data_IF_943013792811
#
_entry.id   IF_943013792811
#
_cell.length_a   1.000
_cell.length_b   1.000
_cell.length_c   1.000
_cell.angle_alpha   90.00
_cell.angle_beta   90.00
_cell.angle_gamma   90.00
#
_symmetry.space_group_name_H-M   'P 1'
#
loop_
_entity.id
_entity.type
_entity.pdbx_description
1 polymer ?
#
# COMPACT_ATOMS: atom_id res chain seq x y z
N UNK A 1 -47.15 -29.17 44.91
CA UNK A 1 -46.07 -29.59 43.74
C UNK A 1 -46.20 -28.34 43.27
N UNK A 2 -45.14 -27.67 43.41
CA UNK A 2 -43.83 -26.39 42.47
C UNK A 2 -43.49 -26.59 40.96
N UNK A 3 -43.88 -26.37 40.35
CA UNK A 3 -43.34 -26.69 38.90
C UNK A 3 -42.72 -25.49 38.60
N UNK A 4 -41.53 -25.40 38.95
CA UNK A 4 -40.00 -24.52 38.30
C UNK A 4 -40.14 -24.32 37.16
N UNK A 5 -40.91 -23.32 36.50
CA UNK A 5 -40.10 -22.83 34.84
C UNK A 5 -38.92 -22.79 34.56
N UNK A 6 -38.44 -23.75 33.96
CA UNK A 6 -36.63 -23.08 33.51
C UNK A 6 -37.05 -22.30 32.15
N UNK A 7 -37.12 -21.13 32.44
CA UNK A 7 -36.75 -19.95 31.32
C UNK A 7 -35.50 -20.22 30.82
N UNK A 8 -34.86 -20.69 29.54
CA UNK A 8 -33.71 -21.04 29.12
C UNK A 8 -33.68 -19.39 28.55
N UNK A 9 -32.81 -18.82 29.02
CA UNK A 9 -32.56 -17.48 28.27
C UNK A 9 -31.53 -18.13 27.19
N UNK A 10 -32.07 -18.20 25.82
CA UNK A 10 -30.98 -17.82 24.40
C UNK A 10 -30.50 -16.50 24.31
N UNK A 11 -29.44 -16.69 25.17
CA UNK A 11 -28.44 -15.75 24.69
C UNK A 11 -28.04 -15.86 23.36
N UNK A 12 -28.66 -14.62 22.08
CA UNK A 12 -28.11 -14.71 21.13
C UNK A 12 -26.88 -14.49 20.77
N UNK A 13 -25.88 -14.78 19.84
CA UNK A 13 -24.82 -14.67 19.58
C UNK A 13 -24.92 -13.45 19.07
N UNK A 14 -23.62 -12.88 19.81
CA UNK A 14 -23.34 -11.21 19.41
C UNK A 14 -22.67 -11.65 18.02
N UNK A 15 -22.99 -10.73 17.30
CA UNK A 15 -21.93 -10.65 16.31
C UNK A 15 -21.69 -9.63 16.07
N UNK A 16 -19.98 -9.15 15.50
CA UNK A 16 -19.44 -8.19 14.80
C UNK A 16 -18.70 -8.01 13.55
N UNK A 17 -19.24 -6.76 12.87
CA UNK A 17 -19.07 -6.87 12.31
C UNK A 17 -17.68 -5.40 12.02
N UNK A 18 -16.31 -5.95 11.28
CA UNK A 18 -15.59 -4.97 10.69
C UNK A 18 -15.88 -5.04 9.37
N UNK A 19 -15.77 -3.48 8.66
CA UNK A 19 -15.60 -2.60 7.78
C UNK A 19 -14.70 -2.10 7.81
N UNK A 20 -13.66 -2.75 6.50
CA UNK A 20 -12.61 -2.61 5.77
C UNK A 20 -12.78 -1.31 4.68
N UNK A 21 -12.30 -0.49 4.93
CA UNK A 21 -12.29 0.80 3.98
C UNK A 21 -11.18 1.03 2.33
N UNK A 22 -10.36 0.26 2.94
CA UNK A 22 -9.34 0.87 1.92
C UNK A 22 -8.20 -0.91 1.19
N UNK A 23 -8.93 -1.47 2.22
CA UNK A 23 -8.16 -3.25 1.69
C UNK A 23 -9.26 -4.34 1.31
N UNK A 24 -9.32 -4.94 0.79
CA UNK A 24 -10.07 -6.46 1.15
C UNK A 24 -9.92 -7.19 2.22
N UNK A 25 -11.14 -7.69 2.83
CA UNK A 25 -10.75 -8.79 3.63
C UNK A 25 -9.93 -9.87 3.47
N UNK A 26 -9.98 -10.62 2.51
CA UNK A 26 -9.46 -11.32 1.82
C UNK A 26 -7.96 -11.15 1.98
N UNK A 27 -7.73 -10.10 1.49
CA UNK A 27 -5.76 -9.94 1.92
C UNK A 27 -5.58 -10.31 2.95
N UNK A 28 -6.39 -10.11 4.31
CA UNK A 28 -5.73 -10.03 5.11
C UNK A 28 -6.45 -11.52 6.11
N UNK A 29 -7.07 -12.52 5.06
CA UNK A 29 -7.15 -13.41 5.85
C UNK A 29 -5.95 -14.73 6.54
N UNK A 30 -4.93 -14.36 5.54
CA UNK A 30 -3.49 -15.12 7.06
C UNK A 30 -3.04 -14.43 7.89
N UNK A 31 -4.01 -13.06 8.47
CA UNK A 31 -3.70 -12.74 9.60
C UNK A 31 -4.47 -12.96 10.76
N UNK A 32 -5.99 -13.20 10.35
CA UNK A 32 -7.26 -13.79 10.91
C UNK A 32 -6.50 -15.38 11.36
N UNK A 33 -6.24 -16.23 10.36
CA UNK A 33 -5.57 -17.52 10.44
C UNK A 33 -4.50 -17.38 11.68
N UNK A 34 -3.94 -16.43 11.96
CA UNK A 34 -3.03 -16.62 12.91
C UNK A 34 -3.33 -16.08 14.26
N UNK A 35 -4.21 -15.49 14.49
CA UNK A 35 -5.01 -14.66 15.88
C UNK A 35 -5.97 -15.24 16.13
N UNK A 36 -7.13 -16.11 14.95
CA UNK A 36 -8.20 -16.62 15.99
C UNK A 36 -7.83 -18.26 15.28
N UNK A 37 -7.93 -19.18 16.00
CA UNK A 37 -7.50 -20.81 16.53
C UNK A 37 -8.72 -21.39 15.67
N UNK A 38 -9.85 -20.66 15.77
CA UNK A 38 -10.92 -21.23 15.39
C UNK A 38 -11.87 -21.01 13.86
N UNK A 39 -11.51 -21.02 13.35
CA UNK A 39 -12.28 -20.49 11.84
C UNK A 39 -13.09 -20.26 11.37
N UNK A 40 -14.13 -21.33 12.02
CA UNK A 40 -15.42 -21.27 12.26
C UNK A 40 -16.32 -19.88 12.86
N UNK A 41 -14.98 -19.21 14.02
CA UNK A 41 -15.61 -18.30 14.76
C UNK A 41 -15.73 -17.27 13.71
N UNK A 42 -15.42 -16.54 12.18
CA UNK A 42 -15.54 -15.60 11.48
C UNK A 42 -15.72 -16.04 10.07
N UNK A 43 -16.27 -15.13 9.34
CA UNK A 43 -16.36 -15.12 7.85
C UNK A 43 -16.12 -13.92 7.34
N UNK A 44 -15.14 -13.84 6.24
CA UNK A 44 -15.12 -12.40 5.13
C UNK A 44 -16.07 -12.69 3.88
N UNK A 45 -16.31 -11.43 4.02
CA UNK A 45 -17.34 -11.30 2.77
C UNK A 45 -17.24 -9.43 2.28
N UNK A 46 -16.35 -10.15 0.89
CA UNK A 46 -15.86 -8.59 0.72
C UNK A 46 -14.97 -7.88 1.28
N UNK A 47 -15.25 -6.43 1.44
CA UNK A 47 -14.62 -5.87 2.43
C UNK A 47 -14.74 -5.70 4.14
N UNK A 48 -15.82 -7.02 4.74
CA UNK A 48 -16.30 -7.07 5.68
C UNK A 48 -15.76 -8.25 6.49
N UNK A 49 -15.47 -8.24 7.71
CA UNK A 49 -14.88 -9.59 8.45
C UNK A 49 -16.12 -9.68 9.57
N UNK A 50 -16.98 -10.69 9.68
CA UNK A 50 -17.97 -11.14 10.43
C UNK A 50 -17.43 -12.15 11.65
N UNK A 51 -17.65 -11.66 12.87
CA UNK A 51 -17.01 -12.49 13.93
C UNK A 51 -17.92 -12.85 14.71
N UNK A 52 -18.29 -14.54 14.96
CA UNK A 52 -19.54 -15.14 15.43
C UNK A 52 -18.88 -15.52 16.83
N UNK A 53 -19.55 -14.27 17.78
CA UNK A 53 -18.94 -14.67 19.54
C UNK A 53 -18.01 -14.01 19.47
N UNK A 54 -17.89 -13.18 19.82
CA UNK A 54 -16.66 -11.59 20.18
C UNK A 54 -16.52 -11.85 21.16
N UNK A 55 -14.56 -11.99 21.49
CA UNK A 55 -14.22 -12.47 22.70
C UNK A 55 -13.12 -11.17 22.99
N UNK A 56 -12.84 -10.92 24.21
CA UNK A 56 -12.46 -9.54 24.43
C UNK A 56 -11.26 -9.91 23.77
N UNK A 57 -10.25 -10.84 23.40
CA UNK A 57 -9.12 -10.65 22.47
C UNK A 57 -9.40 -10.01 21.04
N UNK A 58 -10.78 -9.68 20.50
CA UNK A 58 -11.05 -9.76 19.11
C UNK A 58 -10.76 -8.09 18.98
N UNK A 59 -10.70 -6.95 20.48
CA UNK A 59 -10.07 -5.72 20.24
C UNK A 59 -9.06 -5.04 19.63
N UNK A 60 -7.58 -6.36 20.59
CA UNK A 60 -6.59 -5.88 19.43
C UNK A 60 -6.51 -6.53 18.25
N UNK A 61 -7.17 -7.55 17.73
CA UNK A 61 -7.25 -7.89 16.35
C UNK A 61 -7.72 -6.99 15.60
N UNK A 62 -9.20 -5.85 15.63
CA UNK A 62 -9.51 -4.96 15.06
C UNK A 62 -8.64 -3.86 15.28
N UNK A 63 -8.18 -3.65 16.29
CA UNK A 63 -7.38 -2.17 16.37
C UNK A 63 -6.19 -3.12 15.23
N UNK A 64 -5.80 -4.04 15.22
CA UNK A 64 -4.25 -4.17 14.31
C UNK A 64 -5.03 -4.01 12.84
N UNK A 65 -5.85 -4.96 12.51
CA UNK A 65 -6.97 -4.77 11.43
C UNK A 65 -7.20 -3.10 11.08
N UNK A 66 -7.82 -2.49 11.71
CA UNK A 66 -7.43 -1.02 11.69
C UNK A 66 -6.27 -0.57 11.44
N UNK A 67 -4.84 -1.28 11.37
CA UNK A 67 -3.68 0.02 11.76
C UNK A 67 -3.27 -0.53 10.16
N UNK A 68 -3.90 -1.79 9.77
CA UNK A 68 -3.25 -2.58 8.54
C UNK A 68 -4.21 -2.14 7.04
N UNK A 69 -5.49 -1.57 7.70
CA UNK A 69 -6.40 -0.66 6.47
C UNK A 69 -6.05 0.55 6.22
N UNK A 70 -4.98 1.03 5.99
CA UNK A 70 -4.54 2.15 5.61
C UNK A 70 -4.66 2.67 4.39
N UNK A 71 -5.82 3.74 4.31
CA UNK A 71 -5.53 3.78 2.58
C UNK A 71 -3.78 4.20 1.60
N UNK A 72 -4.10 4.07 0.50
CA UNK A 72 -3.19 4.65 -0.54
C UNK A 72 -1.91 5.84 -0.44
N UNK A 73 -1.17 5.54 0.45
CA UNK A 73 -0.37 6.32 0.48
C UNK A 73 0.43 7.58 -0.96
N UNK A 74 0.56 8.59 -0.93
CA UNK A 74 0.78 9.58 -1.92
C UNK A 74 2.60 9.70 -1.65
N UNK A 75 3.09 9.86 -2.34
CA UNK A 75 4.52 9.80 -2.27
C UNK A 75 4.72 11.22 -3.61
N UNK A 76 5.61 12.37 -3.00
CA UNK A 76 6.57 13.24 -3.90
C UNK A 76 8.09 12.89 -4.43
N UNK A 77 8.01 12.76 -5.52
CA UNK A 77 9.39 12.08 -6.26
C UNK A 77 10.15 13.17 -6.50
N UNK A 78 11.09 13.86 -5.57
CA UNK A 78 12.19 15.51 -6.37
C UNK A 78 12.88 14.60 -6.94
N UNK A 79 13.24 15.50 -8.47
CA UNK A 79 13.79 15.08 -9.19
C UNK A 79 14.50 16.55 -9.34
N UNK A 80 16.38 16.04 -9.13
CA UNK A 80 16.94 16.95 -9.91
C UNK A 80 18.05 16.72 -10.73
N UNK A 81 18.30 16.94 -11.66
CA UNK A 81 19.61 16.36 -12.87
C UNK A 81 20.60 17.26 -12.53
N UNK A 82 21.79 16.40 -12.43
CA UNK A 82 23.22 16.41 -11.53
C UNK A 82 24.11 17.42 -12.44
N UNK A 83 23.81 17.96 -14.34
CA UNK A 83 24.01 18.61 -14.69
C UNK A 83 23.66 19.89 -14.97
N UNK A 84 23.69 20.88 -14.73
CA UNK A 84 23.24 21.97 -15.21
C UNK A 84 23.24 22.57 -16.61
N UNK A 85 24.13 21.78 -17.26
CA UNK A 85 24.45 22.15 -18.68
C UNK A 85 23.94 21.51 -18.92
N UNK A 86 22.88 20.02 -18.76
CA UNK A 86 22.45 19.22 -19.59
C UNK A 86 21.32 20.28 -20.73
N UNK A 87 21.86 20.81 -21.90
CA UNK A 87 20.16 21.45 -22.80
C UNK A 87 19.99 20.28 -23.05
N UNK A 88 18.41 20.04 -22.82
CA UNK A 88 16.88 19.33 -22.98
C UNK A 88 16.25 19.68 -23.31
N UNK A 89 15.36 19.79 -24.60
CA UNK A 89 14.53 20.12 -25.24
C UNK A 89 13.23 19.74 -24.59
N UNK A 90 13.23 18.58 -23.76
CA UNK A 90 12.36 17.85 -22.89
C UNK A 90 12.71 17.53 -21.39
N UNK A 91 11.97 18.68 -20.55
CA UNK A 91 12.27 18.80 -18.93
C UNK A 91 11.87 17.54 -18.77
N UNK A 92 12.14 17.09 -17.55
CA UNK A 92 10.87 16.22 -16.38
C UNK A 92 10.96 17.07 -15.28
N UNK A 93 9.55 17.40 -14.98
CA UNK A 93 9.13 17.97 -13.96
C UNK A 93 10.29 17.64 -12.48
N UNK A 94 10.37 18.95 -11.92
CA UNK A 94 11.09 19.10 -10.88
C UNK A 94 10.79 18.31 -9.63
N UNK A 95 8.73 17.78 -9.66
CA UNK A 95 8.50 17.06 -8.80
C UNK A 95 7.42 16.11 -9.56
N UNK A 96 6.81 14.46 -9.55
CA UNK A 96 6.13 13.94 -9.27
C UNK A 96 5.64 13.63 -8.18
N UNK A 97 4.25 13.28 -8.28
CA UNK A 97 3.67 12.36 -7.76
C UNK A 97 3.38 10.99 -7.84
N UNK A 98 2.96 10.35 -6.55
CA UNK A 98 3.41 8.88 -7.10
C UNK A 98 2.32 8.09 -5.86
N UNK A 99 0.97 7.51 -6.55
CA UNK A 99 0.49 7.01 -5.35
C UNK A 99 1.10 5.39 -5.58
N UNK A 100 0.43 5.17 -4.06
CA UNK A 100 1.20 3.53 -3.85
C UNK A 100 0.42 2.54 -4.36
N UNK A 101 1.67 1.50 -4.96
CA UNK A 101 1.31 0.47 -5.81
C UNK A 101 1.09 0.44 -7.40
N UNK A 102 0.57 2.04 -7.60
CA UNK A 102 -0.04 2.66 -8.95
C UNK A 102 1.28 3.30 -10.42
N UNK A 103 1.01 3.02 -10.92
CA UNK A 103 1.98 2.77 -11.86
C UNK A 103 1.93 4.50 -12.64
N UNK A 104 3.10 5.33 -12.24
CA UNK A 104 2.73 6.58 -13.38
C UNK A 104 3.67 6.98 -14.59
N UNK A 105 3.18 7.33 -15.25
CA UNK A 105 3.91 7.10 -16.84
C UNK A 105 3.72 8.61 -16.90
N UNK A 106 5.02 8.88 -17.69
CA UNK A 106 5.73 9.85 -18.09
C UNK A 106 5.87 10.38 -19.29
N UNK A 107 5.71 11.26 -20.21
CA UNK A 107 6.08 11.11 -21.73
C UNK A 107 7.42 12.11 -21.75
N UNK A 108 8.71 11.99 -21.86
CA UNK A 108 9.62 12.70 -22.59
C UNK A 108 10.22 12.53 -23.54
N UNK A 109 9.54 12.87 -24.78
CA UNK A 109 10.45 12.90 -26.28
C UNK A 109 9.59 11.73 -26.48
N UNK A 110 9.99 10.94 -27.25
CA UNK A 110 10.15 9.70 -27.66
C UNK A 110 10.01 8.58 -26.15
N UNK A 111 10.38 8.86 -25.35
CA UNK A 111 11.03 8.27 -24.44
C UNK A 111 9.10 7.66 -23.11
N UNK A 112 9.14 6.60 -22.78
CA UNK A 112 8.12 6.66 -21.71
C UNK A 112 8.69 6.00 -20.80
N UNK A 113 8.38 6.85 -19.52
CA UNK A 113 8.81 6.08 -17.86
C UNK A 113 7.61 5.96 -17.31
N UNK A 114 7.94 4.74 -16.72
CA UNK A 114 6.84 4.24 -15.87
C UNK A 114 7.57 4.06 -14.77
N UNK A 115 6.57 4.89 -13.80
CA UNK A 115 7.32 4.71 -12.01
C UNK A 115 6.27 4.02 -11.21
N UNK A 116 6.79 3.09 -10.30
CA UNK A 116 6.13 2.82 -9.23
C UNK A 116 6.43 2.65 -8.00
N UNK A 117 6.28 3.25 -6.79
CA UNK A 117 6.14 3.15 -5.71
C UNK A 117 5.97 2.29 -4.67
N UNK A 118 6.14 1.81 -3.81
CA UNK A 118 6.00 0.57 -3.12
C UNK A 118 6.89 0.89 -1.69
N UNK A 119 5.64 0.99 -0.49
CA UNK A 119 6.86 1.32 0.77
C UNK A 119 7.67 -0.25 1.31
N UNK A 120 8.57 -0.30 1.50
CA UNK A 120 9.83 -1.08 1.94
C UNK A 120 9.56 -0.88 3.62
N UNK A 121 9.80 -0.27 4.21
CA UNK A 121 9.66 0.14 5.99
C UNK A 121 8.76 1.47 6.02
N UNK A 122 8.99 1.65 7.49
CA UNK A 122 8.17 3.15 7.79
C UNK A 122 9.30 4.03 7.03
N UNK A 123 10.59 4.29 7.05
CA UNK A 123 11.33 5.05 6.39
C UNK A 123 12.02 5.19 5.49
N UNK A 124 11.43 4.05 4.56
CA UNK A 124 11.99 3.53 3.02
C UNK A 124 10.73 3.29 2.15
N UNK A 125 11.03 3.18 0.85
CA UNK A 125 10.65 2.66 -0.35
C UNK A 125 11.19 2.09 -1.12
N UNK A 126 10.58 1.70 -1.86
CA UNK A 126 11.21 0.70 -3.48
C UNK A 126 10.81 1.58 -4.51
N UNK A 127 11.47 2.28 -5.79
CA UNK A 127 11.14 3.02 -6.58
C UNK A 127 11.47 2.02 -7.90
N UNK A 128 10.49 1.76 -8.07
CA UNK A 128 10.67 0.67 -9.47
C UNK A 128 10.30 1.58 -10.78
N UNK A 129 11.50 2.01 -11.69
CA UNK A 129 11.31 2.45 -12.91
C UNK A 129 11.99 2.11 -14.28
N UNK A 130 10.85 2.24 -14.85
CA UNK A 130 10.72 1.15 -16.10
C UNK A 130 10.89 2.25 -17.21
N UNK A 131 11.71 2.17 -18.39
CA UNK A 131 11.95 2.52 -19.59
C UNK A 131 11.50 1.82 -20.80
N UNK A 132 10.72 2.77 -21.02
CA UNK A 132 9.45 2.39 -22.48
C UNK A 132 10.21 2.68 -24.09
N UNK A 133 10.67 1.83 -24.67
CA UNK A 133 10.99 2.52 -25.97
C UNK A 133 9.54 2.53 -26.78
N UNK A 134 10.01 3.09 -28.37
CA UNK A 134 8.70 3.48 -29.34
C UNK A 134 8.17 1.76 -29.56
N UNK A 135 8.35 1.06 -29.44
CA UNK A 135 7.98 -0.13 -30.01
C UNK A 135 7.24 -1.24 -28.41
N UNK A 136 7.38 0.25 -27.31
CA UNK A 136 6.04 -0.33 -26.23
C UNK A 136 7.01 -1.56 -25.82
N UNK A 137 8.49 -1.83 -25.60
CA UNK A 137 9.01 -2.72 -25.34
C UNK A 137 9.97 -2.01 -24.04
N UNK A 138 10.05 -2.76 -23.16
CA UNK A 138 10.92 -2.47 -21.84
C UNK A 138 12.65 -2.37 -22.17
N UNK A 139 12.92 -1.12 -22.32
CA UNK A 139 14.17 -1.02 -22.76
C UNK A 139 14.99 -1.35 -21.18
N UNK A 140 14.60 -0.59 -20.37
CA UNK A 140 15.57 -0.77 -18.97
C UNK A 140 14.46 -0.75 -17.68
N UNK A 141 15.29 -1.53 -16.70
CA UNK A 141 14.14 -1.44 -15.38
C UNK A 141 15.03 -1.19 -14.23
N UNK A 142 15.02 -0.45 -13.35
CA UNK A 142 15.80 -0.19 -12.13
C UNK A 142 14.76 -0.19 -10.78
N UNK A 143 15.44 -0.79 -9.93
CA UNK A 143 14.47 -0.65 -8.59
C UNK A 143 15.68 -0.14 -7.85
N UNK A 144 15.18 1.50 -7.22
CA UNK A 144 15.93 1.92 -6.06
C UNK A 144 15.20 1.86 -4.57
N UNK A 145 16.03 1.23 -3.39
CA UNK A 145 15.61 1.74 -2.06
C UNK A 145 15.68 3.41 -2.31
N UNK A 146 14.82 3.47 -1.53
CA UNK A 146 15.14 5.31 -1.56
C UNK A 146 14.15 5.55 -0.08
N UNK A 147 15.52 5.86 0.71
CA UNK A 147 15.19 6.31 2.20
C UNK A 147 14.10 7.59 2.03
N UNK A 148 13.31 8.16 3.22
CA UNK A 148 12.79 9.27 2.51
C UNK A 148 13.27 10.39 3.02
N UNK A 149 13.29 11.37 2.21
CA UNK A 149 13.32 12.83 2.58
C UNK A 149 15.33 12.74 2.74
N UNK A 150 15.82 11.78 1.82
CA UNK A 150 17.20 12.01 1.58
C UNK A 150 17.43 11.42 0.19
N UNK A 151 18.66 12.62 -0.41
CA UNK A 151 18.59 12.21 -1.89
C UNK A 151 19.66 11.17 -2.61
N UNK A 152 19.03 10.59 -3.40
CA UNK A 152 20.12 9.60 -3.62
C UNK A 152 20.70 9.82 -4.83
N UNK A 153 21.78 9.59 -5.45
CA UNK A 153 22.55 9.48 -6.79
C UNK A 153 22.50 7.90 -7.38
N UNK A 154 21.42 8.35 -8.47
CA UNK A 154 20.71 7.48 -9.28
C UNK A 154 21.98 7.03 -10.24
N UNK A 155 22.56 7.60 -10.77
CA UNK A 155 23.36 7.19 -12.05
C UNK A 155 22.26 6.87 -13.28
N UNK A 156 21.18 7.23 -13.41
CA UNK A 156 20.30 6.76 -14.10
C UNK A 156 20.66 8.10 -15.19
N UNK A 157 21.08 7.55 -16.83
CA UNK A 157 20.91 8.71 -17.84
C UNK A 157 19.90 8.78 -18.24
N UNK A 158 18.67 9.18 -17.85
CA UNK A 158 17.11 9.19 -18.39
C UNK A 158 16.88 10.69 -17.30
N UNK A 159 17.62 10.91 -17.32
CA UNK A 159 17.22 12.98 -16.51
C UNK A 159 16.72 11.94 -14.88
N UNK A 160 17.22 11.45 -14.04
CA UNK A 160 16.82 11.23 -12.68
C UNK A 160 18.23 10.72 -12.05
N UNK A 161 18.75 11.82 -12.37
CA UNK A 161 20.26 11.52 -12.05
C UNK A 161 20.15 11.88 -10.22
N UNK A 162 19.26 12.32 -9.46
CA UNK A 162 19.63 12.37 -8.15
C UNK A 162 18.07 12.40 -7.82
N UNK A 163 17.64 11.91 -6.75
CA UNK A 163 16.06 11.76 -6.46
C UNK A 163 16.06 11.92 -5.18
N UNK A 164 14.13 11.98 -4.64
CA UNK A 164 14.45 12.58 -2.91
C UNK A 164 12.93 11.79 -2.88
N UNK A 165 12.32 11.14 -2.24
CA UNK A 165 11.23 10.62 -1.67
C UNK A 165 10.77 11.34 -0.39
N UNK A 166 9.47 12.20 -1.02
CA UNK A 166 8.83 12.61 0.61
C UNK A 166 7.24 11.57 0.59
N UNK A 167 6.86 11.52 1.76
CA UNK A 167 5.66 11.10 1.92
C UNK A 167 4.71 12.34 2.06
N UNK A 168 3.49 12.14 1.50
CA UNK A 168 2.72 13.20 1.61
C UNK A 168 1.55 12.84 2.37
N UNK A 169 1.36 13.08 3.53
CA UNK A 169 0.30 12.87 4.62
C UNK A 169 -1.01 13.59 4.46
#
# INVERSE_FOLDING_TARGET
MLTALLVSACSQPTTDIVTLQHRSAQSLAHILERHIDDPDSYSISGNQIIFYDPSDNQQELVHLLKKLDKGPVSYRLHITPDNIKRYSTSTLPDSIILMENEPSIIQTGKTRISMRIRPLSANSAILSITEINDQEQIAYHYNLETPFNQWINTGLNIGLDKLKVSQIK
#
